data_IF_516713415276
#
_entry.id   IF_516713415276
#
_cell.length_a   1.000
_cell.length_b   1.000
_cell.length_c   1.000
_cell.angle_alpha   90.00
_cell.angle_beta   90.00
_cell.angle_gamma   90.00
#
_symmetry.space_group_name_H-M   'P 1'
#
loop_
_entity.id
_entity.type
_entity.pdbx_description
1 polymer ?
#
# COMPACT_ATOMS: atom_id res chain seq x y z
N UNK A 1 17.14 -14.69 5.32
CA UNK A 1 16.05 -14.23 6.17
C UNK A 1 14.91 -13.51 5.10
N UNK A 2 13.96 -13.54 4.69
CA UNK A 2 12.62 -13.03 4.34
C UNK A 2 12.49 -12.10 4.66
N UNK A 3 12.25 -10.96 3.74
CA UNK A 3 12.08 -9.68 4.00
C UNK A 3 10.72 -8.79 3.40
N UNK A 4 9.71 -8.41 4.36
CA UNK A 4 8.97 -7.72 3.45
C UNK A 4 8.97 -6.12 3.22
N UNK A 5 9.46 -5.39 2.52
CA UNK A 5 9.42 -3.87 2.20
C UNK A 5 7.91 -3.35 1.98
N UNK A 6 7.68 -2.37 2.35
CA UNK A 6 6.53 -1.35 1.78
C UNK A 6 7.31 -0.07 2.03
N UNK A 7 7.31 0.46 0.45
CA UNK A 7 7.88 1.85 0.19
C UNK A 7 6.50 2.76 -0.11
N UNK A 8 6.23 4.32 1.24
CA UNK A 8 5.68 5.29 0.73
C UNK A 8 6.39 6.51 -0.13
N UNK A 9 5.87 6.64 -1.41
CA UNK A 9 6.86 7.91 -2.02
C UNK A 9 5.41 9.17 -2.55
N UNK A 10 5.39 10.19 -1.71
CA UNK A 10 4.84 10.93 -2.37
C UNK A 10 5.48 12.02 -3.49
N UNK A 11 4.92 12.08 -4.63
CA UNK A 11 5.34 12.90 -5.53
C UNK A 11 4.41 14.15 -5.84
N UNK A 12 4.86 15.14 -5.74
CA UNK A 12 3.99 16.70 -6.36
C UNK A 12 4.43 16.58 -7.62
N UNK A 13 2.84 16.59 -8.15
CA UNK A 13 2.69 16.64 -9.76
C UNK A 13 2.66 18.38 -10.31
N UNK A 14 2.85 18.72 -11.67
CA UNK A 14 3.60 19.89 -11.91
C UNK A 14 1.78 20.89 -11.74
N UNK A 15 0.89 20.41 -11.66
CA UNK A 15 -0.34 21.01 -11.45
C UNK A 15 -0.54 21.31 -9.67
N UNK A 16 0.14 21.19 -8.89
CA UNK A 16 0.25 21.06 -7.26
C UNK A 16 -0.53 20.29 -6.69
N UNK A 17 -0.84 19.08 -7.75
CA UNK A 17 -1.34 18.17 -6.49
C UNK A 17 -0.34 16.78 -6.38
N UNK A 18 -0.61 16.20 -5.05
CA UNK A 18 0.43 15.42 -4.40
C UNK A 18 -0.21 13.73 -4.68
N UNK A 19 0.54 13.36 -5.14
CA UNK A 19 0.14 11.75 -5.38
C UNK A 19 0.49 10.73 -4.86
N UNK A 20 0.04 10.12 -3.93
CA UNK A 20 0.73 8.91 -3.11
C UNK A 20 0.79 7.61 -3.71
N UNK A 21 2.25 7.31 -3.75
CA UNK A 21 2.28 5.52 -4.73
C UNK A 21 3.13 4.57 -3.40
N UNK A 22 2.27 3.50 -3.77
CA UNK A 22 2.50 2.80 -2.86
C UNK A 22 3.37 1.49 -3.27
N UNK A 23 4.90 1.19 -3.25
CA UNK A 23 5.71 0.41 -3.54
C UNK A 23 5.85 -0.79 -2.59
N UNK A 24 6.02 -2.41 -3.19
CA UNK A 24 6.16 -3.36 -2.65
C UNK A 24 7.43 -4.41 -2.70
N UNK A 25 7.92 -4.73 -1.70
CA UNK A 25 9.41 -5.31 -2.28
C UNK A 25 9.26 -6.75 -1.04
N UNK A 26 9.45 -7.88 -1.58
CA UNK A 26 9.51 -8.74 -1.33
C UNK A 26 11.12 -9.32 -1.35
N UNK A 27 11.91 -9.48 -0.90
CA UNK A 27 13.38 -10.07 -0.81
C UNK A 27 12.94 -11.51 0.14
N UNK A 28 12.91 -12.88 -0.60
CA UNK A 28 13.05 -13.82 -0.39
C UNK A 28 13.80 -14.74 -0.25
N UNK A 29 13.87 -15.58 1.31
CA UNK A 29 14.81 -16.10 1.73
C UNK A 29 14.58 -17.63 1.44
N UNK A 30 15.74 -18.49 2.07
CA UNK A 30 15.70 -19.60 1.73
C UNK A 30 14.18 -21.22 2.70
N UNK A 31 13.50 -20.18 3.39
CA UNK A 31 12.48 -20.48 3.93
C UNK A 31 11.22 -20.28 3.51
N UNK A 32 10.45 -21.33 2.46
CA UNK A 32 9.33 -20.96 1.91
C UNK A 32 8.26 -20.38 1.93
N UNK A 33 7.98 -21.33 3.76
CA UNK A 33 7.03 -20.77 4.42
C UNK A 33 6.81 -18.98 4.94
N UNK A 34 8.07 -18.97 4.99
CA UNK A 34 8.29 -17.47 5.52
C UNK A 34 8.02 -16.16 4.03
N UNK A 35 8.46 -17.47 3.24
CA UNK A 35 8.37 -16.33 1.62
C UNK A 35 6.64 -16.27 1.52
N UNK A 36 5.30 -17.34 1.53
CA UNK A 36 4.73 -17.32 1.82
C UNK A 36 3.42 -16.54 2.89
N UNK A 37 3.97 -16.29 3.68
CA UNK A 37 3.82 -15.29 4.58
C UNK A 37 3.63 -14.14 4.57
N UNK A 38 5.06 -13.89 3.41
CA UNK A 38 5.25 -12.34 3.37
C UNK A 38 4.44 -11.66 1.95
N UNK A 39 4.05 -12.74 1.21
CA UNK A 39 3.28 -12.56 0.29
C UNK A 39 1.83 -12.39 1.20
N UNK A 40 1.38 -13.50 1.88
CA UNK A 40 -0.17 -13.05 2.58
C UNK A 40 -0.16 -11.41 3.10
N UNK A 41 0.82 -11.22 4.03
CA UNK A 41 0.96 -10.07 4.43
C UNK A 41 0.91 -8.89 3.59
N UNK A 42 1.61 -8.79 2.84
CA UNK A 42 1.39 -7.93 1.37
C UNK A 42 -0.10 -7.57 0.82
N UNK A 43 -0.86 -8.88 0.58
CA UNK A 43 -1.78 -8.76 0.25
C UNK A 43 -3.14 -8.36 0.85
N UNK A 44 -2.88 -8.85 2.24
CA UNK A 44 -3.84 -8.32 3.52
C UNK A 44 -4.12 -6.64 4.17
N UNK A 45 -2.55 -5.79 4.04
CA UNK A 45 -2.02 -4.67 4.12
C UNK A 45 -2.66 -3.90 3.03
N UNK A 46 -2.28 -4.52 1.53
CA UNK A 46 -2.62 -4.21 0.17
C UNK A 46 -4.51 -3.97 0.38
N UNK A 47 -4.97 -4.91 0.90
CA UNK A 47 -6.86 -4.77 0.87
C UNK A 47 -7.43 -3.65 1.66
N UNK A 48 -6.29 -3.58 3.07
CA UNK A 48 -7.03 -2.44 4.39
C UNK A 48 -6.77 -1.11 3.60
N UNK A 49 -5.49 -1.21 2.86
CA UNK A 49 -5.30 0.18 2.13
C UNK A 49 -6.41 0.66 1.59
N UNK A 50 -6.99 -0.29 0.03
CA UNK A 50 -7.93 0.28 -0.50
C UNK A 50 -8.76 0.59 0.06
N UNK A 51 -9.68 -0.44 1.29
CA UNK A 51 -10.40 -0.18 2.15
C UNK A 51 -10.28 1.05 2.71
N UNK A 52 -9.72 1.40 3.32
CA UNK A 52 -9.28 3.01 3.92
C UNK A 52 -9.01 4.24 2.64
N UNK A 53 -8.76 4.13 1.91
CA UNK A 53 -8.73 5.20 0.68
C UNK A 53 -10.34 5.41 -0.03
N UNK A 54 -11.32 4.42 -0.18
CA UNK A 54 -12.36 3.98 -0.51
C UNK A 54 -13.19 4.80 0.58
N UNK A 55 -12.77 4.80 1.87
CA UNK A 55 -13.95 5.08 3.17
C UNK A 55 -13.09 6.88 2.96
N UNK A 56 -12.15 7.19 2.95
CA UNK A 56 -11.48 8.21 2.53
C UNK A 56 -12.45 9.15 1.18
N UNK A 57 -12.17 8.93 0.20
CA UNK A 57 -13.00 8.97 -1.01
C UNK A 57 -14.57 9.39 -0.59
N UNK A 58 -15.33 8.32 -0.09
CA UNK A 58 -17.01 8.63 0.23
C UNK A 58 -17.20 9.71 1.02
N UNK A 59 -16.27 9.66 2.47
CA UNK A 59 -16.04 10.69 3.40
C UNK A 59 -15.87 12.27 2.83
N UNK A 60 -15.14 12.10 1.54
CA UNK A 60 -14.25 13.73 0.39
C UNK A 60 -16.01 13.97 -0.25
N UNK A 61 -16.13 12.89 -0.91
CA UNK A 61 -17.99 13.31 -1.57
C UNK A 61 -18.94 13.71 -0.73
N UNK A 62 -19.57 12.91 0.48
CA UNK A 62 -20.19 13.19 1.29
C UNK A 62 -20.31 14.60 2.21
N UNK A 63 -18.60 15.45 1.91
CA UNK A 63 -18.50 16.58 2.78
C UNK A 63 -18.24 17.81 1.47
N UNK A 64 -18.55 17.74 0.48
CA UNK A 64 -18.51 18.12 -0.58
C UNK A 64 -19.64 18.44 -1.01
N UNK A 65 -21.14 17.64 -0.60
CA UNK A 65 -22.70 18.36 -1.15
C UNK A 65 -23.18 18.53 0.56
#
# INVERSE_FOLDING_TARGET
MTKLILKFSITDEDDGQQSLSLGWQIESGENEIMNELAERVRDDVLAKLKSIIEKIDEGKNHAIH
#
